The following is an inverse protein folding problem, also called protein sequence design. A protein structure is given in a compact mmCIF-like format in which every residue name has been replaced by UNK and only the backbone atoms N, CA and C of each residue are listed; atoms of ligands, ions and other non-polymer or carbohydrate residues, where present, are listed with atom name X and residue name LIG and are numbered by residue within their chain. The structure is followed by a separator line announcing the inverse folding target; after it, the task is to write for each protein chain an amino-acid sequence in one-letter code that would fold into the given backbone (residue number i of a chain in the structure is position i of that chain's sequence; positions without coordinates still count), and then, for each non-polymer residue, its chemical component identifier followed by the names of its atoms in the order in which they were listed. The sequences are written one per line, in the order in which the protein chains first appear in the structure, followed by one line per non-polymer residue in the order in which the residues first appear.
data_IF_737740150784
#
_entry.id   IF_737740150784
#
_cell.length_a   1.000
_cell.length_b   1.000
_cell.length_c   1.000
_cell.angle_alpha   90.00
_cell.angle_beta   90.00
_cell.angle_gamma   90.00
#
_symmetry.space_group_name_H-M   'P 1'
#
loop_
_entity.id
_entity.type
_entity.pdbx_description
1 polymer ?
#
# COMPACT_ATOMS: atom_id res chain seq x y z
N UNK A 1 14.65 -17.79 12.07
CA UNK A 1 14.19 -16.64 11.68
C UNK A 1 13.91 -15.38 12.01
N UNK A 2 14.63 -14.25 11.96
CA UNK A 2 14.13 -12.70 12.22
C UNK A 2 12.92 -11.86 11.50
N UNK A 3 11.82 -12.01 12.25
CA UNK A 3 10.51 -11.29 11.77
C UNK A 3 10.70 -9.62 12.09
N UNK A 4 11.45 -9.22 10.43
CA UNK A 4 11.71 -7.69 10.49
C UNK A 4 10.29 -6.80 10.50
N UNK A 5 9.32 -7.89 10.42
CA UNK A 5 8.01 -6.49 10.53
C UNK A 5 7.83 -6.42 11.80
N UNK A 6 8.72 -7.10 12.52
CA UNK A 6 8.58 -7.02 14.05
C UNK A 6 9.56 -5.89 15.10
N UNK A 7 10.81 -5.78 14.45
CA UNK A 7 11.65 -5.07 14.62
C UNK A 7 11.16 -3.36 15.05
N UNK A 8 11.28 -2.99 15.84
CA UNK A 8 10.63 -2.16 16.51
C UNK A 8 11.77 -0.43 16.10
N UNK A 9 11.08 0.31 15.52
CA UNK A 9 11.59 1.16 15.46
C UNK A 9 12.32 2.16 16.71
N UNK A 10 11.53 2.38 17.77
CA UNK A 10 11.50 3.31 18.44
C UNK A 10 12.79 2.97 19.60
N UNK A 11 12.96 1.04 19.71
CA UNK A 11 14.57 0.68 20.38
C UNK A 11 15.87 1.14 19.58
N UNK A 12 15.97 1.12 18.30
CA UNK A 12 17.50 1.28 17.76
C UNK A 12 17.38 0.15 17.21
N UNK A 13 16.59 -0.91 17.44
CA UNK A 13 17.43 -2.45 17.06
C UNK A 13 17.72 -2.31 15.33
N UNK A 14 17.23 -1.35 14.96
CA UNK A 14 17.14 -0.91 13.33
C UNK A 14 18.72 -0.76 12.61
N UNK A 15 19.57 0.05 13.78
CA UNK A 15 20.87 0.46 13.68
C UNK A 15 21.79 -0.80 13.20
N UNK A 16 21.42 -2.13 13.98
CA UNK A 16 22.72 -3.32 13.77
C UNK A 16 22.23 -3.38 12.15
N UNK A 17 21.40 -2.98 11.25
CA UNK A 17 21.75 -3.47 9.90
C UNK A 17 22.00 -1.91 8.88
N UNK A 18 23.23 -2.45 8.41
CA UNK A 18 23.82 -1.56 7.66
C UNK A 18 24.13 -2.20 5.83
N UNK A 19 24.45 -1.17 5.08
CA UNK A 19 24.28 -1.59 4.09
C UNK A 19 26.24 -2.40 3.78
N UNK A 20 25.84 -2.97 2.49
CA UNK A 20 26.96 -3.49 2.16
C UNK A 20 27.69 -2.58 1.10
N UNK A 21 27.21 -1.98 0.55
CA UNK A 21 27.50 -0.93 -0.38
C UNK A 21 27.56 0.17 0.57
N UNK A 22 26.97 1.33 -0.37
CA UNK A 22 27.60 2.98 0.20
C UNK A 22 26.11 3.33 1.45
N UNK A 23 24.98 3.30 0.94
CA UNK A 23 23.83 3.42 2.07
C UNK A 23 22.43 3.04 1.66
N UNK A 24 21.93 2.43 2.69
CA UNK A 24 20.42 2.02 2.27
C UNK A 24 19.35 3.09 1.81
N UNK A 25 18.18 2.64 0.93
CA UNK A 25 17.25 3.41 0.15
C UNK A 25 15.93 2.84 0.52
N UNK A 26 15.10 3.44 1.64
CA UNK A 26 14.01 3.34 1.76
C UNK A 26 12.42 3.72 1.13
N UNK A 27 11.61 2.36 0.26
CA UNK A 27 10.13 3.01 -0.25
C UNK A 27 9.60 2.94 0.43
N UNK A 28 8.72 3.77 0.59
CA UNK A 28 6.90 3.19 1.63
C UNK A 28 5.87 4.01 0.80
N UNK A 29 4.78 3.24 0.29
CA UNK A 29 3.96 3.31 -0.45
C UNK A 29 3.13 4.26 0.56
N UNK A 30 2.67 5.57 0.48
CA UNK A 30 1.86 6.34 1.34
C UNK A 30 0.37 6.68 1.18
N UNK A 31 -0.39 5.88 1.89
CA UNK A 31 -1.93 5.85 1.83
C UNK A 31 -2.38 4.78 0.84
N UNK A 32 -1.89 3.13 0.67
CA UNK A 32 -1.90 2.61 -0.22
C UNK A 32 -2.94 2.19 -0.51
N UNK A 33 -4.12 1.54 0.21
CA UNK A 33 -5.38 1.10 0.31
C UNK A 33 -6.34 2.17 -0.11
N UNK A 34 -6.48 3.26 0.29
CA UNK A 34 -7.06 4.73 -0.11
C UNK A 34 -6.44 4.77 -1.37
N UNK A 35 -5.59 4.57 -2.05
CA UNK A 35 -5.19 4.50 -3.33
C UNK A 35 -5.62 3.87 -4.18
N UNK A 36 -5.46 2.69 -3.91
CA UNK A 36 -5.95 1.16 -4.39
C UNK A 36 -7.44 1.39 -4.72
N UNK A 37 -8.07 1.67 -3.50
CA UNK A 37 -9.65 1.85 -3.71
C UNK A 37 -10.00 2.69 -4.24
N UNK A 38 -9.37 4.31 -4.09
CA UNK A 38 -9.78 5.12 -5.25
C UNK A 38 -9.55 4.79 -6.60
N UNK A 39 -9.05 3.59 -7.08
CA UNK A 39 -8.47 3.80 -8.57
C UNK A 39 -9.85 2.23 -9.07
N UNK A 40 -10.16 1.64 -8.01
CA UNK A 40 -11.63 0.48 -8.10
C UNK A 40 -12.91 1.04 -8.54
N UNK A 41 -12.98 2.48 -7.94
CA UNK A 41 -14.05 2.82 -7.46
C UNK A 41 -14.11 4.67 -8.52
N UNK A 42 -13.03 5.11 -9.20
CA UNK A 42 -12.95 6.06 -9.87
C UNK A 42 -13.32 7.32 -9.66
N UNK A 43 -12.30 7.82 -8.54
CA UNK A 43 -12.39 8.36 -7.30
C UNK A 43 -10.66 9.10 -7.97
N UNK A 44 -10.60 9.97 -7.90
CA UNK A 44 -8.87 10.54 -8.43
C UNK A 44 -9.03 11.59 -6.86
N UNK A 45 -7.62 11.34 -5.85
CA UNK A 45 -7.04 12.12 -4.95
C UNK A 45 -6.33 13.33 -5.69
N UNK A 46 -6.93 14.60 -5.89
CA UNK A 46 -6.72 15.78 -6.36
C UNK A 46 -5.23 15.62 -5.70
N UNK A 47 -4.46 16.22 -6.52
CA UNK A 47 -3.10 16.32 -5.88
C UNK A 47 -2.57 16.61 -5.34
N UNK A 48 -1.84 15.37 -4.21
CA UNK A 48 -1.10 15.67 -2.54
C UNK A 48 -1.46 14.19 -1.93
N UNK A 49 -1.03 14.97 -0.58
CA UNK A 49 -0.70 14.10 0.50
C UNK A 49 -2.39 13.13 0.77
N UNK A 50 -2.74 12.22 0.22
CA UNK A 50 -4.16 11.57 0.87
C UNK A 50 -4.57 11.93 2.11
N UNK A 51 -3.85 11.94 2.97
CA UNK A 51 -4.19 11.83 4.65
C UNK A 51 -4.49 12.98 4.88
N UNK A 52 -3.60 13.98 4.15
CA UNK A 52 -4.10 15.52 4.50
C UNK A 52 -5.32 16.07 3.28
N UNK A 53 -5.87 15.37 2.23
CA UNK A 53 -7.22 15.43 1.80
C UNK A 53 -8.47 15.02 3.06
N UNK A 54 -8.07 13.27 3.43
CA UNK A 54 -8.41 13.54 4.87
C UNK A 54 -8.80 13.82 5.79
N UNK A 55 -7.68 15.11 6.33
CA UNK A 55 -7.48 15.89 7.09
C UNK A 55 -8.59 17.00 7.02
N UNK A 56 -8.47 17.66 5.79
CA UNK A 56 -9.00 19.06 5.45
C UNK A 56 -10.60 18.34 5.52
N UNK A 57 -11.09 16.99 5.04
CA UNK A 57 -12.79 16.24 4.73
C UNK A 57 -13.31 16.39 6.08
N UNK A 58 -12.54 15.97 6.73
CA UNK A 58 -12.87 15.23 8.26
C UNK A 58 -12.71 17.11 9.47
N UNK A 59 -12.05 17.32 9.38
CA UNK A 59 -11.74 18.50 9.82
C UNK A 59 -10.77 18.17 10.96
N UNK A 60 -9.84 17.22 11.35
CA UNK A 60 -9.15 16.55 11.84
C UNK A 60 -7.75 16.80 11.57
N UNK A 61 -6.84 16.45 12.57
CA UNK A 61 -5.03 16.52 12.34
C UNK A 61 -4.84 15.00 11.43
N UNK A 62 -4.00 15.28 11.06
CA UNK A 62 -3.17 14.44 9.97
C UNK A 62 -3.40 12.89 10.51
N UNK A 63 -3.08 12.44 11.88
CA UNK A 63 -3.11 10.98 12.53
C UNK A 63 -4.04 10.75 12.85
N UNK A 64 -5.34 11.33 13.11
CA UNK A 64 -6.47 11.33 13.43
C UNK A 64 -7.45 11.17 12.06
N UNK A 65 -6.94 11.90 11.09
CA UNK A 65 -7.61 11.36 9.25
C UNK A 65 -7.26 10.06 9.12
N UNK A 66 -5.89 9.57 9.55
CA UNK A 66 -5.22 8.18 9.48
C UNK A 66 -5.38 7.39 9.91
N UNK A 67 -6.30 7.20 11.32
CA UNK A 67 -6.87 6.47 11.80
C UNK A 67 -8.23 6.11 11.64
N UNK A 68 -8.91 6.95 11.01
CA UNK A 68 -10.59 7.34 10.66
C UNK A 68 -10.47 6.88 9.66
N UNK A 69 -9.62 7.02 8.56
CA UNK A 69 -9.88 6.33 7.21
C UNK A 69 -9.98 4.98 7.54
N UNK A 70 -9.22 4.29 7.76
CA UNK A 70 -8.84 2.75 7.97
C UNK A 70 -10.07 2.42 9.20
N UNK A 71 -10.74 2.89 9.42
CA UNK A 71 -11.20 2.39 10.72
C UNK A 71 -12.76 2.35 9.43
N UNK A 72 -12.98 3.25 9.02
CA UNK A 72 -14.19 3.50 7.95
C UNK A 72 -13.78 2.61 6.95
N UNK A 73 -12.90 2.22 6.43
CA UNK A 73 -12.49 1.29 5.06
C UNK A 73 -12.87 -0.08 5.55
N UNK A 74 -12.36 -0.34 6.70
CA UNK A 74 -12.50 -2.07 7.48
C UNK A 74 -13.59 -2.39 7.99
N UNK A 75 -13.71 -1.10 8.99
CA UNK A 75 -15.03 -0.93 9.67
C UNK A 75 -16.78 -0.80 9.37
N UNK A 76 -16.26 0.08 8.46
CA UNK A 76 -17.40 0.75 7.79
C UNK A 76 -18.10 1.98 8.31
N UNK A 77 -18.46 2.54 7.09
CA UNK A 77 -18.73 4.01 6.97
C UNK A 77 -19.41 4.76 8.48
N UNK A 78 -18.93 5.88 9.06
CA UNK A 78 -19.88 6.20 10.40
C UNK A 78 -20.53 7.29 9.33
N UNK A 79 -21.95 7.53 10.47
CA UNK A 79 -22.95 8.27 9.56
C UNK A 79 -22.56 9.36 9.22
N UNK A 80 -21.93 10.15 10.00
CA UNK A 80 -21.22 12.04 9.41
C UNK A 80 -20.84 11.84 8.65
N UNK A 81 -19.66 10.45 8.17
CA UNK A 81 -18.83 11.01 6.60
C UNK A 81 -19.64 10.04 5.63
N UNK A 82 -20.80 9.31 5.69
CA UNK A 82 -21.36 8.60 4.54
C UNK A 82 -21.40 9.77 3.19
N UNK A 83 -21.87 11.11 3.15
CA UNK A 83 -22.22 11.87 1.94
C UNK A 83 -20.24 12.21 1.43
N UNK A 84 -19.76 11.97 2.14
CA UNK A 84 -18.72 12.29 1.19
C UNK A 84 -17.87 11.43 0.25
N UNK A 85 -17.90 12.10 -1.14
CA UNK A 85 -18.12 11.09 -2.68
C UNK A 85 -17.28 10.11 -2.23
N UNK A 86 -15.86 10.26 -1.92
CA UNK A 86 -15.18 8.56 -1.86
C UNK A 86 -16.11 7.62 -1.16
N UNK A 87 -16.62 7.88 -0.13
CA UNK A 87 -17.21 6.36 0.73
C UNK A 87 -18.83 6.15 0.29
N UNK A 88 -19.22 7.23 -0.45
CA UNK A 88 -20.55 7.00 -1.31
C UNK A 88 -20.22 5.76 -2.48
N UNK A 89 -18.98 6.38 -2.98
CA UNK A 89 -18.42 5.29 -4.23
C UNK A 89 -17.92 4.05 -3.24
N UNK A 90 -17.13 4.18 -2.42
CA UNK A 90 -16.54 2.72 -1.82
C UNK A 90 -18.06 2.23 -1.15
N UNK A 91 -19.12 2.65 -0.76
CA UNK A 91 -20.37 2.00 -0.64
C UNK A 91 -20.98 1.02 -1.22
N UNK A 92 -21.26 1.99 -2.64
CA UNK A 92 -21.53 1.32 -3.91
C UNK A 92 -20.91 -0.11 -3.89
N UNK A 93 -19.34 0.61 -4.42
CA UNK A 93 -18.61 -0.73 -4.89
C UNK A 93 -19.06 -2.04 -3.85
N UNK A 94 -18.49 -1.73 -2.64
CA UNK A 94 -18.75 -2.36 -1.62
C UNK A 94 -20.26 -3.53 -1.94
N UNK A 95 -21.19 -2.99 -1.70
CA UNK A 95 -22.63 -3.31 -2.21
C UNK A 95 -22.78 -3.90 -3.20
N UNK A 96 -22.30 -4.07 -4.25
CA UNK A 96 -22.08 -4.35 -5.20
C UNK A 96 -21.07 -5.82 -5.42
N UNK A 97 -20.27 -5.80 -4.84
CA UNK A 97 -18.75 -7.02 -4.41
C UNK A 97 -19.75 -7.66 -4.42
N UNK A 98 -20.19 -7.16 -2.84
CA UNK A 98 -20.96 -8.12 -1.88
C UNK A 98 -22.28 -8.86 -2.42
N UNK A 99 -23.06 -8.41 -3.57
CA UNK A 99 -24.21 -8.62 -4.32
C UNK A 99 -23.95 -9.77 -5.22
N UNK A 100 -22.44 -9.63 -5.98
CA UNK A 100 -22.12 -10.25 -6.83
C UNK A 100 -21.30 -11.94 -5.94
N UNK A 101 -20.81 -11.53 -5.12
CA UNK A 101 -20.52 -12.56 -4.16
C UNK A 101 -21.43 -13.72 -3.85
N UNK A 102 -22.35 -13.01 -2.76
CA UNK A 102 -23.84 -13.80 -2.36
C UNK A 102 -24.66 -14.53 -4.09
N UNK A 103 -24.89 -14.14 -5.28
CA UNK A 103 -25.72 -14.56 -6.49
C UNK A 103 -24.85 -15.55 -6.85
N UNK A 104 -23.56 -15.17 -7.36
CA UNK A 104 -22.47 -16.08 -7.99
C UNK A 104 -21.64 -16.88 -7.43
N UNK A 105 -21.46 -16.38 -5.82
CA UNK A 105 -20.92 -17.77 -4.90
C UNK A 105 -19.31 -17.63 -5.36
N UNK A 106 -18.86 -16.30 -5.98
CA UNK A 106 -16.98 -16.06 -6.32
C UNK A 106 -17.41 -14.65 -6.55
N UNK A 107 -16.23 -14.42 -6.45
CA UNK A 107 -15.99 -13.06 -6.90
C UNK A 107 -13.86 -13.32 -7.43
N UNK A 108 -13.77 -12.38 -8.70
CA UNK A 108 -12.15 -12.16 -8.89
C UNK A 108 -11.88 -11.17 -9.03
N UNK A 109 -10.61 -11.57 -8.67
CA UNK A 109 -9.72 -9.93 -8.26
C UNK A 109 -9.03 -9.43 -9.19
N UNK A 110 -8.58 -8.15 -9.40
CA UNK A 110 -9.00 -7.13 -10.79
C UNK A 110 -7.18 -7.80 -11.38
N UNK A 111 -6.42 -7.43 -10.74
CA UNK A 111 -5.07 -8.06 -10.86
C UNK A 111 -4.66 -9.49 -11.02
N UNK A 112 -4.63 -9.80 -9.86
CA UNK A 112 -3.96 -11.23 -10.06
C UNK A 112 -4.62 -12.70 -10.70
N UNK A 113 -6.17 -12.33 -10.97
CA UNK A 113 -7.43 -13.15 -11.34
C UNK A 113 -7.57 -14.34 -10.14
N UNK A 114 -7.36 -13.75 -8.76
CA UNK A 114 -7.43 -15.06 -7.72
C UNK A 114 -8.84 -15.06 -7.86
N UNK A 115 -9.35 -16.00 -7.52
CA UNK A 115 -11.03 -16.06 -7.17
C UNK A 115 -11.30 -16.40 -5.63
N UNK A 116 -12.04 -15.57 -5.27
CA UNK A 116 -12.60 -15.96 -3.68
C UNK A 116 -14.00 -16.76 -4.23
N UNK A 117 -14.07 -18.14 -3.33
CA UNK A 117 -15.35 -18.29 -3.79
C UNK A 117 -15.89 -18.89 -2.34
N UNK A 118 -17.38 -18.26 -2.23
CA UNK A 118 -17.75 -18.76 -0.95
C UNK A 118 -17.87 -19.47 0.32
N UNK A 119 -18.10 -21.23 -0.81
CA UNK A 119 -17.95 -22.09 0.05
C UNK A 119 -16.60 -21.96 0.35
N UNK A 120 -15.45 -21.38 0.62
CA UNK A 120 -14.38 -21.80 1.36
C UNK A 120 -14.10 -20.04 2.53
N UNK A 121 -15.09 -19.32 2.14
CA UNK A 121 -15.24 -18.38 3.04
C UNK A 121 -16.12 -18.19 4.33
N UNK A 122 -15.59 -18.44 5.68
CA UNK A 122 -16.67 -18.36 6.39
C UNK A 122 -16.64 -17.31 7.29
N UNK A 123 -18.24 -16.99 7.99
CA UNK A 123 -18.17 -15.46 8.64
C UNK A 123 -17.91 -14.46 8.05
N UNK A 124 -18.28 -14.09 6.55
CA UNK A 124 -17.96 -13.15 5.40
C UNK A 124 -19.09 -11.77 5.66
N UNK A 125 -18.98 -10.62 5.83
CA UNK A 125 -19.10 -9.47 5.72
C UNK A 125 -18.93 -8.92 4.53
N UNK A 126 -19.59 -7.73 4.18
CA UNK A 126 -19.44 -6.70 2.95
C UNK A 126 -17.60 -6.06 3.20
N UNK A 127 -17.46 -5.19 4.37
CA UNK A 127 -16.49 -4.87 4.51
C UNK A 127 -15.01 -5.41 4.50
N UNK A 128 -14.87 -7.35 5.38
CA UNK A 128 -14.02 -8.28 5.75
C UNK A 128 -13.93 -8.81 4.27
N UNK A 129 -14.79 -8.80 2.90
CA UNK A 129 -15.24 -9.03 1.52
C UNK A 129 -13.95 -7.99 0.89
N UNK A 130 -14.60 -6.90 1.19
CA UNK A 130 -13.86 -5.54 0.38
C UNK A 130 -12.13 -5.07 0.76
N UNK A 131 -12.11 -5.70 2.64
CA UNK A 131 -10.53 -6.03 2.96
C UNK A 131 -9.39 -7.04 1.86
N UNK A 132 -10.53 -8.20 1.88
CA UNK A 132 -9.61 -9.44 1.03
C UNK A 132 -9.29 -8.91 0.03
N UNK A 133 -10.43 -8.66 -0.96
CA UNK A 133 -10.33 -7.65 -1.99
C UNK A 133 -8.61 -6.64 -2.03
N UNK A 134 -9.00 -5.69 -1.19
CA UNK A 134 -7.99 -4.83 -1.39
C UNK A 134 -6.25 -5.31 -1.02
N UNK A 135 -6.38 -5.76 0.42
CA UNK A 135 -4.92 -6.77 0.48
C UNK A 135 -4.31 -7.65 -0.71
N UNK A 136 -5.33 -8.60 -1.61
CA UNK A 136 -5.06 -9.09 -2.29
C UNK A 136 -4.65 -8.19 -3.80
N UNK A 137 -5.15 -7.09 -3.91
CA UNK A 137 -4.87 -6.15 -4.87
C UNK A 137 -3.26 -5.58 -4.70
N UNK A 138 -2.91 -5.40 -3.43
CA UNK A 138 -1.83 -4.73 -2.93
C UNK A 138 -0.77 -6.00 -3.15
N UNK A 139 -0.91 -6.80 -2.91
CA UNK A 139 0.18 -7.87 -3.13
C UNK A 139 0.17 -7.95 -4.67
N UNK A 140 -0.75 -7.77 -5.49
CA UNK A 140 -0.77 -8.24 -7.09
C UNK A 140 0.45 -7.48 -7.54
N UNK A 141 -0.61 -6.04 -6.86
CA UNK A 141 0.63 -4.56 -7.59
C UNK A 141 1.91 -4.34 -6.92
N UNK A 142 2.24 -5.40 -5.75
CA UNK A 142 3.31 -5.69 -5.26
C UNK A 142 4.46 -6.30 -6.14
N UNK A 143 4.01 -7.60 -6.44
CA UNK A 143 4.45 -8.27 -7.30
C UNK A 143 4.64 -7.46 -8.52
N UNK A 144 3.86 -7.02 -9.05
CA UNK A 144 4.45 -6.10 -10.66
C UNK A 144 5.18 -5.25 -10.28
N UNK A 145 5.67 -4.08 -9.26
CA UNK A 145 6.57 -3.81 -8.67
C UNK A 145 7.77 -4.48 -8.69
N UNK A 146 7.88 -5.45 -7.95
CA UNK A 146 9.05 -6.09 -7.98
C UNK A 146 9.88 -6.76 -9.15
N UNK A 147 8.97 -6.62 -9.89
CA UNK A 147 9.07 -7.48 -11.13
C UNK A 147 10.11 -6.82 -12.18
N UNK A 148 8.98 -5.11 -11.87
CA UNK A 148 9.85 -3.74 -12.64
C UNK A 148 11.04 -3.89 -12.24
N UNK A 149 11.31 -3.76 -10.61
CA UNK A 149 12.78 -3.15 -10.36
C UNK A 149 13.24 -4.63 -9.98
N UNK A 150 13.43 -5.52 -9.93
CA UNK A 150 14.45 -7.03 -10.30
C UNK A 150 14.98 -6.21 -11.69
N UNK A 151 14.68 -6.24 -13.18
CA UNK A 151 14.77 -5.65 -14.33
C UNK A 151 15.75 -4.86 -14.54
N UNK A 152 15.12 -3.61 -13.50
CA UNK A 152 15.84 -2.81 -13.65
C UNK A 152 17.68 -2.82 -12.67
N UNK A 153 17.34 -3.42 -11.77
CA UNK A 153 18.23 -3.50 -10.93
C UNK A 153 19.00 -5.48 -11.20
N UNK A 154 18.97 -5.70 -12.43
CA UNK A 154 19.65 -6.76 -13.39
C UNK A 154 21.28 -6.30 -13.62
N UNK A 155 22.29 -7.32 -13.16
CA UNK A 155 23.46 -6.92 -13.28
C UNK A 155 23.95 -5.71 -12.39
N UNK A 156 23.42 -5.16 -11.94
CA UNK A 156 24.01 -3.69 -10.85
C UNK A 156 24.19 -4.28 -9.47
N UNK A 157 25.02 -3.52 -8.72
CA UNK A 157 25.38 -4.15 -7.45
C UNK A 157 24.69 -3.56 -6.41
N UNK A 158 24.09 -2.46 -6.83
CA UNK A 158 22.36 -1.83 -5.55
C UNK A 158 21.49 -3.32 -6.04
N UNK A 159 21.31 -3.26 -4.76
CA UNK A 159 20.03 -4.33 -4.47
C UNK A 159 19.11 -4.25 -3.73
N UNK A 160 17.36 -4.96 -4.27
CA UNK A 160 16.65 -4.89 -3.19
C UNK A 160 16.80 -5.33 -1.71
N UNK A 161 17.15 -5.37 -0.87
CA UNK A 161 17.01 -6.51 0.04
C UNK A 161 16.55 -6.70 1.30
N UNK A 162 15.28 -6.09 1.07
CA UNK A 162 13.54 -6.01 1.91
C UNK A 162 12.70 -5.67 1.59
N UNK A 163 11.57 -6.14 1.28
CA UNK A 163 10.42 -5.91 0.82
C UNK A 163 9.48 -6.16 2.58
N UNK A 164 8.62 -5.27 2.65
CA UNK A 164 7.62 -5.70 3.74
C UNK A 164 6.55 -5.03 3.33
N UNK A 165 5.22 -5.45 3.23
CA UNK A 165 4.19 -5.11 2.63
C UNK A 165 4.01 -3.88 1.82
N UNK A 166 3.81 -1.96 2.24
CA UNK A 166 4.56 -0.82 1.83
C UNK A 166 5.65 -0.81 1.62
N UNK A 167 6.95 -1.64 1.87
CA UNK A 167 8.29 -0.70 1.91
C UNK A 167 8.69 -1.41 1.11
N UNK A 168 10.68 -1.33 0.59
CA UNK A 168 11.17 -1.49 -0.25
C UNK A 168 12.32 -1.23 0.14
N UNK A 169 13.57 -1.47 0.59
CA UNK A 169 14.69 -1.31 0.84
C UNK A 169 15.77 -1.96 0.26
N UNK A 170 16.36 -1.00 -0.96
CA UNK A 170 17.33 -0.77 -1.44
C UNK A 170 18.77 -1.30 -0.64
N UNK A 171 19.67 -1.92 -0.61
CA UNK A 171 21.32 -1.30 -0.58
C UNK A 171 21.75 -1.03 -1.79
N UNK A 172 22.10 0.71 -2.04
CA UNK A 172 22.39 1.41 -3.14
C UNK A 172 23.97 1.48 -3.46
N UNK A 173 24.64 1.32 -4.02
CA UNK A 173 25.52 1.52 -4.82
C UNK A 173 25.55 2.92 -5.15
N UNK A 174 26.33 4.01 -4.43
CA UNK A 174 26.59 5.04 -4.69
C UNK A 174 26.83 5.99 -6.41
N UNK A 175 27.62 5.19 -7.11
CA UNK A 175 27.92 4.74 -8.68
C UNK A 175 26.54 4.83 -9.73
N UNK A 176 25.44 4.00 -9.08
CA UNK A 176 24.33 3.70 -9.46
C UNK A 176 23.35 4.43 -8.99
N UNK A 177 23.44 5.85 -8.22
CA UNK A 177 21.99 6.71 -8.08
C UNK A 177 21.14 6.96 -8.70
N UNK A 178 21.67 6.91 -10.10
CA UNK A 178 19.76 6.86 -11.36
C UNK A 178 19.08 5.70 -11.52
N UNK A 179 19.70 4.54 -10.66
CA UNK A 179 18.83 3.59 -10.67
C UNK A 179 17.54 3.78 -9.61
N UNK A 180 17.43 4.87 -8.39
CA UNK A 180 16.47 5.08 -7.29
C UNK A 180 15.49 5.92 -8.95
N UNK A 181 15.92 7.00 -9.62
CA UNK A 181 15.08 7.48 -10.43
C UNK A 181 14.33 6.67 -11.18
N UNK A 182 15.52 5.65 -11.80
CA UNK A 182 14.39 4.65 -12.52
C UNK A 182 13.49 3.77 -11.50
N UNK A 183 13.83 3.44 -10.37
CA UNK A 183 12.94 2.65 -9.47
C UNK A 183 11.25 3.64 -9.42
N UNK A 184 11.96 5.00 -8.96
CA UNK A 184 10.62 5.99 -8.30
C UNK A 184 10.02 5.93 -9.86
N UNK A 185 9.86 5.76 -10.99
CA UNK A 185 9.27 5.86 -12.20
C UNK A 185 8.25 4.61 -12.44
N UNK A 186 8.71 3.43 -11.67
CA UNK A 186 7.80 2.70 -11.85
C UNK A 186 6.29 2.83 -11.11
N UNK A 187 6.88 3.60 -9.64
CA UNK A 187 5.89 3.91 -8.61
C UNK A 187 5.04 5.41 -9.39
N UNK A 188 5.46 6.14 -9.85
CA UNK A 188 4.80 7.00 -10.70
C UNK A 188 4.19 7.02 -11.70
N UNK A 189 4.90 5.82 -12.63
CA UNK A 189 3.52 5.46 -13.54
C UNK A 189 2.42 4.41 -13.22
N UNK A 190 2.53 4.28 -12.16
CA UNK A 190 1.00 3.22 -11.51
C UNK A 190 0.83 4.41 -10.47
N UNK A 191 0.81 5.50 -10.48
CA UNK A 191 0.48 6.47 -9.62
C UNK A 191 0.10 6.12 -8.15
N UNK A 192 1.17 6.05 -8.15
CA UNK A 192 1.43 5.50 -5.85
C UNK A 192 2.20 6.77 -5.41
N UNK A 193 1.71 7.09 -4.49
CA UNK A 193 2.87 8.20 -3.75
C UNK A 193 3.68 7.79 -2.70
N UNK A 194 4.48 7.78 -3.12
CA UNK A 194 6.13 7.52 -2.33
C UNK A 194 6.58 8.39 -1.21
N UNK A 195 6.62 8.05 -0.50
CA UNK A 195 7.84 8.68 0.83
C UNK A 195 9.11 7.74 1.06
N UNK A 196 10.37 8.36 0.72
CA UNK A 196 11.70 7.64 1.16
C UNK A 196 12.83 8.08 1.98
N UNK A 197 13.08 7.44 2.79
CA UNK A 197 13.92 7.68 3.54
C UNK A 197 15.80 6.85 3.67
N UNK A 198 16.62 7.82 3.61
CA UNK A 198 17.95 7.17 3.31
C UNK A 198 18.55 7.32 4.27
N UNK A 199 20.23 6.11 4.39
CA UNK A 199 20.96 6.92 5.87
C UNK A 199 22.40 5.52 5.79
N UNK A 200 23.10 5.49 6.43
CA UNK A 200 23.84 4.70 6.57
C UNK A 200 23.46 3.50 7.66
N UNK A 201 22.25 3.45 8.12
CA UNK A 201 21.67 2.06 8.84
C UNK A 201 20.10 1.96 8.65
N UNK A 202 19.41 1.24 8.55
CA UNK A 202 18.14 0.91 8.51
C UNK A 202 17.04 1.87 9.87
N UNK A 203 17.74 2.17 10.58
CA UNK A 203 17.12 3.87 11.29
C UNK A 203 17.60 5.04 10.65
N UNK A 204 16.74 5.61 9.93
CA UNK A 204 16.88 6.66 9.65
C UNK A 204 16.66 7.43 10.24
N UNK A 205 16.69 7.62 11.49
CA UNK A 205 16.79 8.72 12.49
C UNK A 205 17.98 9.22 12.61
#
# INVERSE_FOLDING_TARGET
GVNYAALNKENGDRKCFIPRNDFLFELDIGAYHPTLLGKLVDYDFDSGDIHMAFSEMYGVDYQKAKELTFKQMYGGVFEQYKELEFFKKMTVYTDDLWARFQNEGSIECPISKHIYKKEYLEDMKPQKLLNYVLQNLETAMNVCILWEIFKILKGKNTKLVLYTFDSFLLDVDENEKKVIEEILKVFKNKKLQIKYNYGSTYDFR
#
